data_IF_611558433217
#
_entry.id   IF_611558433217
#
_cell.length_a   1.000
_cell.length_b   1.000
_cell.length_c   1.000
_cell.angle_alpha   90.00
_cell.angle_beta   90.00
_cell.angle_gamma   90.00
#
_symmetry.space_group_name_H-M   'P 1'
#
loop_
_entity.id
_entity.type
_entity.pdbx_description
1 polymer ?
#
# COMPACT_ATOMS: atom_id res chain seq x y z
N UNK A 1 -19.16 39.51 52.52
CA UNK A 1 -17.67 39.78 51.83
C UNK A 1 -18.47 38.54 50.74
N UNK A 2 -18.68 38.84 50.07
CA UNK A 2 -18.27 38.99 48.42
C UNK A 2 -17.24 38.44 48.59
N UNK A 3 -17.29 37.58 46.96
CA UNK A 3 -17.91 37.40 45.81
C UNK A 3 -17.12 36.19 44.98
N UNK A 4 -18.44 36.27 43.81
CA UNK A 4 -18.33 35.77 42.71
C UNK A 4 -17.46 33.86 42.27
N UNK A 5 -18.74 33.19 41.93
CA UNK A 5 -19.14 32.68 40.83
C UNK A 5 -18.20 31.73 39.90
N UNK A 6 -17.97 30.96 39.90
CA UNK A 6 -18.26 29.80 38.46
C UNK A 6 -17.07 29.95 37.22
N UNK A 7 -16.91 28.76 37.47
CA UNK A 7 -16.84 28.24 35.93
C UNK A 7 -16.45 26.59 35.28
N UNK A 8 -16.91 25.89 34.60
CA UNK A 8 -15.88 25.03 34.09
C UNK A 8 -15.59 23.50 34.40
N UNK A 9 -15.83 22.85 35.15
CA UNK A 9 -16.62 21.51 33.70
C UNK A 9 -15.79 21.78 32.78
N UNK A 10 -14.31 21.31 32.56
CA UNK A 10 -13.51 20.82 31.38
C UNK A 10 -14.26 19.59 31.25
N UNK A 11 -15.23 19.38 30.64
CA UNK A 11 -16.03 18.35 29.84
C UNK A 11 -13.86 17.85 29.17
N UNK A 12 -14.17 16.53 29.62
CA UNK A 12 -13.22 15.26 28.36
C UNK A 12 -14.25 14.93 27.48
N UNK A 13 -14.46 16.02 26.43
CA UNK A 13 -14.87 15.77 25.50
C UNK A 13 -13.69 15.23 24.15
N UNK A 14 -13.05 13.68 24.82
CA UNK A 14 -12.53 12.53 24.46
C UNK A 14 -12.95 12.83 22.31
N UNK A 15 -12.76 13.49 21.34
CA UNK A 15 -12.98 13.45 20.27
C UNK A 15 -12.21 11.92 20.06
N UNK A 16 -13.65 11.08 20.03
CA UNK A 16 -13.81 9.73 19.27
C UNK A 16 -13.17 9.70 17.68
N UNK A 17 -13.32 11.24 17.00
CA UNK A 17 -12.91 10.96 15.73
C UNK A 17 -12.15 10.83 15.51
N UNK A 18 -10.69 11.56 16.29
CA UNK A 18 -8.73 11.72 15.83
C UNK A 18 -8.85 9.93 16.24
N UNK A 19 -9.56 8.88 17.09
CA UNK A 19 -9.02 8.22 17.28
C UNK A 19 -8.89 6.67 15.80
N UNK A 20 -10.26 7.18 15.28
CA UNK A 20 -10.67 6.21 14.03
C UNK A 20 -9.57 6.88 12.86
N UNK A 21 -9.26 7.74 12.74
CA UNK A 21 -8.07 8.14 11.69
C UNK A 21 -6.73 7.65 11.80
N UNK A 22 -6.35 8.20 12.77
CA UNK A 22 -4.97 7.16 13.20
C UNK A 22 -4.63 5.61 13.33
N UNK A 23 -5.77 4.81 13.58
CA UNK A 23 -5.47 3.62 13.62
C UNK A 23 -5.36 3.11 12.46
N UNK A 24 -6.39 3.43 11.62
CA UNK A 24 -6.01 2.55 10.47
C UNK A 24 -4.46 3.00 9.34
N UNK A 25 -4.16 4.04 9.76
CA UNK A 25 -2.61 4.60 9.40
C UNK A 25 -1.80 3.76 9.72
N UNK A 26 -1.82 3.92 11.24
CA UNK A 26 -1.04 3.04 12.02
C UNK A 26 -1.29 1.46 12.14
N UNK A 27 -2.35 0.30 11.45
CA UNK A 27 -2.38 -0.39 10.90
C UNK A 27 -1.47 -0.82 9.62
N UNK A 28 -1.87 0.41 8.64
CA UNK A 28 -1.33 0.17 7.03
C UNK A 28 -0.15 -0.47 7.44
N UNK A 29 0.86 0.87 8.17
CA UNK A 29 2.18 0.59 8.49
C UNK A 29 2.52 -0.84 8.73
N UNK A 30 1.78 -1.06 9.93
CA UNK A 30 2.49 -2.60 10.30
C UNK A 30 1.81 -3.52 9.51
N UNK A 31 0.79 -3.53 8.71
CA UNK A 31 0.91 -4.36 7.53
C UNK A 31 1.78 -4.32 6.11
N UNK A 32 2.61 -3.22 6.18
CA UNK A 32 3.34 -2.59 5.37
C UNK A 32 5.10 -3.40 5.79
N UNK A 33 5.26 -3.11 7.26
CA UNK A 33 6.40 -3.16 7.28
C UNK A 33 6.55 -5.06 7.88
N UNK A 34 5.71 -5.33 8.08
CA UNK A 34 5.00 -7.19 7.87
C UNK A 34 5.15 -7.46 6.48
N UNK A 35 4.80 -7.40 5.56
CA UNK A 35 4.92 -7.71 4.31
C UNK A 35 6.55 -7.37 3.60
N UNK A 36 7.20 -6.34 4.19
CA UNK A 36 8.57 -6.21 3.17
C UNK A 36 9.36 -6.82 4.53
N UNK A 37 9.08 -7.51 5.55
CA UNK A 37 10.17 -8.09 5.99
C UNK A 37 9.83 -10.41 5.76
N UNK A 38 8.44 -9.98 5.39
CA UNK A 38 8.14 -11.65 5.32
C UNK A 38 8.86 -12.34 3.53
N UNK A 39 8.66 -10.85 2.31
CA UNK A 39 9.31 -11.22 1.42
C UNK A 39 10.19 -10.16 0.86
N UNK A 40 11.49 -10.19 1.47
CA UNK A 40 12.50 -9.44 1.40
C UNK A 40 13.23 -8.99 0.18
N UNK A 41 13.21 -10.53 -0.96
CA UNK A 41 13.91 -10.39 -2.12
C UNK A 41 12.78 -9.21 -3.03
N UNK A 42 11.66 -9.73 -3.03
CA UNK A 42 10.82 -8.91 -4.05
C UNK A 42 10.66 -7.21 -3.63
N UNK A 43 10.69 -7.20 -1.82
CA UNK A 43 10.40 -6.00 -1.45
C UNK A 43 11.65 -5.46 -1.41
N UNK A 44 13.22 -5.70 -1.37
CA UNK A 44 14.19 -5.01 -1.32
C UNK A 44 14.50 -3.49 -2.19
N UNK A 45 14.04 -3.35 -2.76
CA UNK A 45 14.22 -1.34 -2.64
C UNK A 45 13.53 -1.17 -1.54
N UNK A 46 12.81 -1.51 -0.21
CA UNK A 46 12.77 -0.68 0.69
C UNK A 46 13.66 -0.73 1.58
N UNK A 47 14.60 -2.22 1.61
CA UNK A 47 15.79 -2.38 2.74
C UNK A 47 17.34 -1.44 1.95
N UNK A 48 16.97 -1.35 0.44
CA UNK A 48 18.30 -0.85 0.08
C UNK A 48 18.04 0.37 -1.35
N UNK A 49 17.29 1.25 -0.32
CA UNK A 49 16.74 2.90 -1.00
C UNK A 49 17.70 2.87 -2.39
N UNK A 50 19.36 3.33 -1.98
CA UNK A 50 20.08 3.71 -2.71
C UNK A 50 20.37 2.98 -4.05
N UNK A 51 20.44 1.70 -3.73
CA UNK A 51 20.13 0.79 -4.43
C UNK A 51 19.38 0.64 -5.79
N UNK A 52 18.31 0.50 -5.08
CA UNK A 52 16.79 0.61 -5.82
C UNK A 52 15.99 1.63 -5.91
N UNK A 53 16.26 3.16 -5.84
CA UNK A 53 15.62 4.27 -6.17
C UNK A 53 14.13 4.07 -6.34
N UNK A 54 13.20 4.29 -5.89
CA UNK A 54 11.96 3.76 -6.62
C UNK A 54 10.38 4.19 -5.56
N UNK A 55 8.94 3.98 -5.86
CA UNK A 55 8.37 4.61 -5.39
C UNK A 55 7.86 4.12 -4.09
N UNK A 56 8.25 2.80 -3.76
CA UNK A 56 7.83 1.55 -3.13
C UNK A 56 9.05 2.17 -2.13
N UNK A 57 10.55 2.56 -2.29
CA UNK A 57 11.21 2.71 -1.31
C UNK A 57 10.62 4.47 -0.74
N UNK A 58 10.50 5.08 -1.14
CA UNK A 58 10.54 6.91 -0.97
C UNK A 58 9.11 6.74 -0.29
N UNK A 59 7.68 5.95 -0.83
CA UNK A 59 6.34 6.09 -0.56
C UNK A 59 5.54 4.69 0.26
N UNK A 60 6.10 4.12 0.10
CA UNK A 60 5.50 2.61 0.61
C UNK A 60 4.45 2.25 -0.42
N UNK A 61 3.25 1.63 0.33
CA UNK A 61 2.03 0.92 -0.71
C UNK A 61 0.95 1.94 -0.29
N UNK A 62 0.98 2.72 -1.78
CA UNK A 62 -0.50 3.59 -1.53
C UNK A 62 -1.64 3.06 -1.88
N UNK A 63 -2.05 2.23 -1.29
CA UNK A 63 -3.12 1.77 -1.53
C UNK A 63 -4.46 1.34 -0.07
N UNK A 64 -5.50 1.18 -0.41
CA UNK A 64 -6.30 0.73 0.66
C UNK A 64 -6.17 -0.46 1.46
N UNK A 65 -6.81 -0.19 2.71
CA UNK A 65 -6.15 -1.50 3.44
C UNK A 65 -7.13 -2.95 3.00
N UNK A 66 -7.71 -2.74 2.54
CA UNK A 66 -8.67 -3.90 2.06
C UNK A 66 -8.20 -4.62 0.77
N UNK A 67 -6.68 -4.28 -0.21
CA UNK A 67 -6.10 -5.27 -0.49
C UNK A 67 -4.60 -5.58 -0.41
N UNK A 68 -3.95 -5.11 0.87
CA UNK A 68 -3.06 -5.90 1.30
C UNK A 68 -2.97 -7.01 1.29
N UNK A 69 -4.22 -8.15 1.63
CA UNK A 69 -4.27 -9.45 1.40
C UNK A 69 -4.03 -10.19 0.19
N UNK A 70 -4.65 -9.41 -1.19
CA UNK A 70 -3.87 -9.68 -2.33
C UNK A 70 -2.71 -9.42 -2.56
N UNK A 71 -2.20 -8.18 -2.67
CA UNK A 71 -0.74 -7.72 -2.42
C UNK A 71 0.74 -9.11 -1.92
N UNK A 72 -0.44 -9.64 -0.40
CA UNK A 72 0.27 -10.61 0.37
C UNK A 72 0.62 -12.15 -0.58
N UNK A 73 -0.30 -12.20 -0.82
CA UNK A 73 -0.63 -13.14 -1.88
C UNK A 73 0.32 -13.44 -3.55
N UNK A 74 0.31 -12.28 -3.89
CA UNK A 74 0.68 -11.75 -4.57
C UNK A 74 2.57 -11.66 -4.84
N UNK A 75 2.53 -11.25 -3.41
CA UNK A 75 4.17 -11.17 -3.09
C UNK A 75 4.69 -12.20 -2.47
N UNK A 76 4.14 -13.48 -2.24
CA UNK A 76 4.44 -14.91 -1.66
C UNK A 76 4.56 -15.64 -3.08
N UNK A 77 3.82 -15.57 -3.97
CA UNK A 77 3.96 -16.31 -4.99
C UNK A 77 5.47 -16.19 -6.15
N UNK A 78 5.36 -14.36 -6.10
CA UNK A 78 6.72 -13.80 -7.17
C UNK A 78 7.68 -14.03 -6.06
N UNK A 79 7.73 -14.26 -4.36
CA UNK A 79 9.62 -14.51 -3.84
C UNK A 79 9.25 -15.79 -4.22
N UNK A 80 8.66 -16.63 -4.34
CA UNK A 80 8.68 -18.19 -4.34
C UNK A 80 9.55 -18.71 -5.96
N UNK A 81 8.91 -17.63 -6.85
CA UNK A 81 9.52 -17.37 -8.45
C UNK A 81 10.87 -17.14 -8.63
N UNK A 82 11.26 -15.89 -7.75
CA UNK A 82 12.99 -15.53 -7.53
C UNK A 82 13.63 -15.83 -6.65
N UNK A 83 13.21 -16.94 -5.32
CA UNK A 83 13.60 -17.83 -4.70
C UNK A 83 13.91 -19.09 -6.21
N UNK A 84 13.41 -19.43 -6.25
CA UNK A 84 13.60 -20.50 -7.58
C UNK A 84 14.29 -20.82 -8.90
N UNK A 85 14.67 -18.85 -8.83
CA UNK A 85 15.70 -19.19 -10.13
C UNK A 85 16.66 -18.45 -9.21
N UNK A 86 17.12 -18.08 -8.17
CA UNK A 86 18.67 -17.86 -7.33
C UNK A 86 18.98 -18.84 -6.44
N UNK A 87 18.61 -20.04 -6.70
CA UNK A 87 18.96 -21.08 -5.68
C UNK A 87 20.12 -21.90 -6.26
N UNK A 88 20.99 -21.12 -6.66
CA UNK A 88 22.22 -21.72 -6.82
C UNK A 88 23.22 -20.52 -6.33
N UNK A 89 22.90 -19.24 -5.84
CA UNK A 89 24.19 -18.54 -5.27
C UNK A 89 23.58 -17.49 -4.39
N UNK A 90 24.27 -17.61 -3.26
CA UNK A 90 24.24 -17.33 -1.66
C UNK A 90 23.08 -16.09 -1.66
N UNK A 91 21.80 -16.63 -0.69
CA UNK A 91 20.82 -16.36 0.16
C UNK A 91 20.31 -15.58 0.45
N UNK A 92 21.00 -14.06 0.34
CA UNK A 92 21.31 -13.01 1.16
C UNK A 92 20.89 -11.63 0.71
N UNK A 93 19.42 -11.18 0.82
CA UNK A 93 18.72 -9.69 -0.64
C UNK A 93 20.45 -8.53 -0.01
N UNK A 94 21.15 -8.80 0.69
CA UNK A 94 22.42 -7.40 0.79
C UNK A 94 23.29 -8.47 0.37
N UNK A 95 23.72 -9.18 -0.58
CA UNK A 95 24.62 -9.58 -1.09
C UNK A 95 24.42 -8.99 -2.38
N UNK A 96 23.03 -9.34 -3.25
CA UNK A 96 21.68 -8.83 -4.43
C UNK A 96 22.34 -7.49 -4.84
N UNK A 97 22.07 -6.82 -3.35
CA UNK A 97 21.71 -4.98 -3.28
C UNK A 97 23.35 -4.78 -3.60
N UNK A 98 24.30 -5.60 -2.96
CA UNK A 98 26.32 -5.17 -3.42
C UNK A 98 26.27 -5.47 -4.53
N UNK A 99 25.63 -6.35 -4.81
CA UNK A 99 26.21 -6.37 -6.38
C UNK A 99 25.27 -5.73 -7.69
N UNK A 100 23.85 -5.16 -7.34
CA UNK A 100 23.33 -4.49 -8.36
C UNK A 100 23.80 -3.29 -8.07
N UNK A 101 24.58 -2.52 -6.60
CA UNK A 101 25.07 -1.39 -6.80
C UNK A 101 26.93 -1.46 -7.19
N UNK A 102 27.18 -2.71 -7.00
CA UNK A 102 28.55 -2.42 -7.99
C UNK A 102 28.25 -2.42 -9.48
N UNK A 103 27.14 -3.06 -9.59
CA UNK A 103 26.97 -3.11 -11.05
C UNK A 103 26.07 -1.94 -12.07
N UNK A 104 26.01 -1.13 -10.73
CA UNK A 104 25.00 0.40 -10.99
C UNK A 104 26.25 1.85 -10.78
N UNK A 105 28.08 0.87 -10.53
CA UNK A 105 28.63 1.67 -10.66
C UNK A 105 29.47 1.70 -12.29
N UNK A 106 29.76 2.94 -12.64
CA UNK A 106 30.28 2.88 -14.03
C UNK A 106 30.87 1.95 -14.70
N UNK A 107 31.06 0.87 -14.93
CA UNK A 107 32.28 -0.22 -15.41
C UNK A 107 32.81 0.68 -16.27
N UNK A 108 31.80 1.08 -17.71
CA UNK A 108 32.04 1.84 -18.57
C UNK A 108 30.73 2.86 -18.80
N UNK A 109 30.83 3.67 -19.72
CA UNK A 109 30.00 4.63 -20.37
C UNK A 109 29.27 3.85 -21.08
N UNK A 110 29.77 2.71 -21.65
CA UNK A 110 29.26 1.82 -23.20
C UNK A 110 28.46 0.14 -22.50
N UNK A 111 28.37 -0.14 -21.17
CA UNK A 111 28.01 -1.54 -20.75
C UNK A 111 26.62 -0.57 -19.86
N UNK A 112 25.75 -0.61 -20.17
CA UNK A 112 24.23 -0.27 -19.99
C UNK A 112 23.12 -1.03 -19.12
N UNK A 113 23.40 -2.46 -19.03
CA UNK A 113 22.57 -3.45 -19.27
C UNK A 113 21.88 -4.81 -18.35
N UNK A 114 23.07 -4.31 -17.03
CA UNK A 114 22.85 -5.68 -16.39
C UNK A 114 22.25 -5.23 -14.63
N UNK A 115 21.57 -4.37 -15.22
CA UNK A 115 21.11 -3.83 -13.82
C UNK A 115 19.24 -3.68 -13.69
N UNK A 116 18.63 -4.16 -12.68
CA UNK A 116 19.14 -4.89 -11.74
C UNK A 116 19.17 -6.29 -12.28
N UNK A 117 20.31 -7.35 -11.27
CA UNK A 117 20.13 -8.75 -11.67
C UNK A 117 19.03 -9.65 -10.88
N UNK A 118 17.91 -9.28 -10.45
CA UNK A 118 16.68 -9.97 -9.96
C UNK A 118 15.68 -8.51 -10.53
N UNK A 119 14.31 -9.54 -10.58
CA UNK A 119 13.15 -8.83 -10.77
C UNK A 119 12.89 -8.12 -9.23
N UNK A 120 12.60 -6.94 -9.04
CA UNK A 120 11.92 -6.31 -7.78
C UNK A 120 10.60 -5.24 -7.67
N UNK A 121 9.89 -5.02 -6.74
CA UNK A 121 8.79 -4.23 -6.62
C UNK A 121 9.30 -2.88 -6.62
N UNK A 122 8.89 -1.83 -7.64
CA UNK A 122 9.45 -0.70 -7.68
C UNK A 122 8.37 0.27 -6.90
N UNK A 123 6.91 -0.13 -7.18
CA UNK A 123 5.49 0.73 -7.22
C UNK A 123 4.26 -0.59 -6.57
N UNK A 124 3.47 0.42 -5.50
CA UNK A 124 2.09 -0.48 -5.26
C UNK A 124 1.36 0.51 -5.33
N UNK A 125 0.34 1.28 -5.88
CA UNK A 125 -0.79 1.64 -5.73
C UNK A 125 -2.23 1.86 -5.96
N UNK A 126 -2.80 1.79 -5.35
CA UNK A 126 -4.58 2.70 -5.87
C UNK A 126 -4.90 3.19 -6.95
N UNK A 127 -5.50 2.95 -7.74
CA UNK A 127 -5.61 4.28 -8.88
C UNK A 127 -7.44 4.10 -9.35
N UNK A 128 -8.31 4.47 -9.68
CA UNK A 128 -9.11 4.77 -10.33
C UNK A 128 -10.21 3.37 -9.87
N UNK A 129 -10.14 2.46 -8.89
CA UNK A 129 -11.19 1.27 -8.88
C UNK A 129 -9.68 -0.13 -8.85
N UNK A 130 -8.36 -0.09 -9.20
CA UNK A 130 -7.08 -0.43 -9.66
C UNK A 130 -6.23 -0.64 -8.73
N UNK A 131 -5.90 -1.95 -8.38
CA UNK A 131 -4.13 -2.15 -7.84
C UNK A 131 -4.03 -2.04 -8.80
N UNK A 132 -2.80 -1.04 -8.81
CA UNK A 132 -1.09 -1.19 -9.98
C UNK A 132 0.20 -1.95 -8.83
N UNK A 133 0.64 -2.82 -9.51
CA UNK A 133 1.70 -3.22 -8.98
C UNK A 133 2.92 -3.26 -10.36
N UNK A 134 4.15 -2.39 -9.63
CA UNK A 134 5.32 -2.46 -10.93
C UNK A 134 6.14 -3.10 -10.78
N UNK A 135 6.99 -3.81 -11.27
CA UNK A 135 8.06 -4.72 -11.32
C UNK A 135 9.39 -4.05 -12.61
N UNK A 136 10.32 -3.62 -12.18
CA UNK A 136 11.66 -3.62 -12.59
C UNK A 136 12.16 -5.00 -12.68
N UNK A 137 12.44 -5.67 -14.18
CA UNK A 137 12.75 -6.30 -14.33
C UNK A 137 14.31 -6.88 -14.50
N UNK A 138 14.51 -7.88 -14.14
CA UNK A 138 16.12 -8.40 -13.76
C UNK A 138 16.60 -9.00 -14.72
N UNK A 139 17.48 -8.97 -15.11
CA UNK A 139 18.54 -9.27 -16.18
C UNK A 139 18.93 -11.34 -16.55
N UNK A 140 19.13 -11.52 -14.76
CA UNK A 140 19.45 -12.85 -14.85
C UNK A 140 18.31 -13.94 -14.91
N UNK A 141 16.78 -13.19 -14.62
CA UNK A 141 15.60 -14.09 -14.80
C UNK A 141 15.42 -14.20 -15.72
N UNK A 142 14.57 -15.67 -15.90
CA UNK A 142 14.77 -16.81 -17.10
C UNK A 142 13.29 -16.04 -17.74
N UNK A 143 13.08 -15.90 -19.52
CA UNK A 143 11.80 -15.69 -20.20
C UNK A 143 10.40 -15.82 -19.18
N UNK A 144 10.89 -17.00 -18.71
CA UNK A 144 9.43 -17.75 -18.12
C UNK A 144 9.09 -17.68 -17.11
N UNK A 145 10.48 -17.01 -16.04
CA UNK A 145 9.77 -16.34 -14.95
C UNK A 145 9.32 -14.89 -14.90
N UNK A 146 9.65 -14.04 -15.72
CA UNK A 146 9.17 -12.33 -16.76
C UNK A 146 7.73 -13.03 -16.00
N UNK A 147 7.19 -13.99 -17.28
CA UNK A 147 5.84 -14.08 -17.72
C UNK A 147 4.77 -14.27 -16.79
N UNK A 148 5.84 -15.57 -15.74
CA UNK A 148 4.66 -16.07 -14.30
C UNK A 148 4.67 -14.81 -13.61
N UNK A 149 5.83 -14.01 -13.48
CA UNK A 149 5.43 -12.99 -12.20
C UNK A 149 4.31 -11.71 -12.97
N UNK A 150 4.54 -11.67 -14.08
CA UNK A 150 3.33 -10.41 -15.02
C UNK A 150 1.81 -11.26 -14.90
N UNK A 151 1.98 -12.72 -15.06
CA UNK A 151 0.20 -13.30 -14.94
C UNK A 151 0.20 -13.24 -13.18
N UNK A 152 0.61 -13.65 -12.12
CA UNK A 152 0.26 -13.27 -10.68
C UNK A 152 0.02 -11.83 -10.87
N UNK A 153 0.74 -11.04 -10.97
CA UNK A 153 0.35 -9.62 -11.28
C UNK A 153 -0.87 -8.97 -11.77
N UNK A 154 -1.14 -9.95 -12.81
CA UNK A 154 -2.42 -9.70 -13.65
C UNK A 154 -3.55 -10.05 -13.05
N UNK A 155 -3.21 -11.47 -12.00
CA UNK A 155 -3.86 -11.92 -11.04
C UNK A 155 -4.59 -11.45 -10.01
N UNK A 156 -3.33 -10.78 -9.31
CA UNK A 156 -3.78 -9.78 -8.54
C UNK A 156 -4.52 -8.89 -8.63
N UNK A 157 -4.56 -7.81 -9.44
CA UNK A 157 -5.25 -6.50 -10.49
C UNK A 157 -6.44 -7.06 -10.28
N UNK A 158 -6.61 -8.12 -11.14
CA UNK A 158 -7.82 -8.69 -11.80
C UNK A 158 -9.04 -9.32 -10.19
N UNK A 159 -8.24 -9.37 -9.16
CA UNK A 159 -8.85 -10.17 -7.74
C UNK A 159 -9.16 -8.70 -6.95
N UNK A 160 -8.33 -7.89 -7.27
CA UNK A 160 -8.35 -6.55 -6.28
C UNK A 160 -9.59 -5.82 -6.75
N UNK A 161 -9.94 -5.70 -7.77
CA UNK A 161 -11.15 -4.83 -8.35
C UNK A 161 -12.43 -5.95 -7.84
N UNK A 162 -12.71 -6.93 -7.37
CA UNK A 162 -13.99 -8.01 -6.95
C UNK A 162 -14.06 -7.07 -5.39
N UNK A 163 -13.02 -6.71 -4.63
CA UNK A 163 -12.73 -6.39 -3.19
C UNK A 163 -12.76 -4.88 -2.95
N UNK A 164 -13.21 -4.51 -1.91
CA UNK A 164 -13.78 -3.05 -1.13
C UNK A 164 -12.23 -2.54 -1.01
N UNK A 165 -11.62 -1.43 -1.52
CA UNK A 165 -10.49 -1.26 -1.41
C UNK A 165 -10.30 -1.02 0.00
N UNK A 166 -11.34 -0.51 0.70
CA UNK A 166 -11.17 -0.07 2.53
C UNK A 166 -11.27 -1.16 3.16
N UNK A 167 -12.27 -2.54 3.38
CA UNK A 167 -12.11 -3.36 4.04
C UNK A 167 -11.76 -4.64 3.89
N UNK A 168 -11.51 -4.98 2.57
CA UNK A 168 -11.54 -5.82 1.47
C UNK A 168 -13.04 -7.39 1.20
N UNK A 169 -13.80 -6.44 2.16
CA UNK A 169 -14.72 -7.48 1.49
C UNK A 169 -15.49 -7.47 0.41
N UNK A 170 -15.99 -8.00 -0.26
CA UNK A 170 -16.76 -7.97 -1.85
C UNK A 170 -17.25 -6.97 -2.00
N UNK A 171 -16.45 -6.43 -2.91
CA UNK A 171 -16.75 -4.73 -3.61
C UNK A 171 -17.63 -5.09 -4.82
N UNK A 172 -18.40 -3.61 -5.20
CA UNK A 172 -18.45 -3.01 -6.39
C UNK A 172 -17.65 -1.96 -7.08
N UNK A 173 -17.54 -1.98 -8.24
CA UNK A 173 -17.12 -0.56 -8.80
C UNK A 173 -18.25 0.61 -9.18
N UNK A 174 -17.78 1.14 -8.35
CA UNK A 174 -18.62 2.79 -8.63
C UNK A 174 -18.25 3.68 -9.14
N UNK A 175 -18.90 4.27 -9.99
CA UNK A 175 -18.73 4.89 -10.83
C UNK A 175 -19.28 5.92 -10.45
N UNK A 176 -18.21 7.40 -10.15
CA UNK A 176 -18.66 9.09 -9.55
C UNK A 176 -17.52 9.66 -10.22
N UNK A 177 -17.56 10.71 -9.87
CA UNK A 177 -16.07 11.85 -9.39
C UNK A 177 -15.34 10.97 -9.41
N UNK A 178 -15.21 10.46 -8.25
CA UNK A 178 -14.13 9.49 -8.32
C UNK A 178 -14.13 8.01 -8.35
N UNK A 179 -13.49 6.86 -9.07
CA UNK A 179 -13.60 5.99 -9.64
C UNK A 179 -13.06 4.78 -8.42
N UNK A 180 -14.20 4.00 -7.72
CA UNK A 180 -13.42 3.13 -6.59
C UNK A 180 -13.95 1.98 -6.45
N UNK A 181 -13.67 0.69 -5.97
CA UNK A 181 -14.42 -0.71 -5.71
C UNK A 181 -14.50 -0.22 -4.13
N UNK A 182 -15.93 -0.18 -3.50
CA UNK A 182 -16.43 -0.56 -2.16
C UNK A 182 -17.58 -1.37 -2.01
N UNK A 183 -17.85 -1.78 -1.12
CA UNK A 183 -18.99 -2.14 -0.47
C UNK A 183 -20.07 -1.70 0.08
N UNK A 184 -21.07 -1.60 0.22
CA UNK A 184 -22.33 -0.82 0.57
C UNK A 184 -21.95 -0.23 2.02
N UNK A 185 -21.40 -1.00 2.89
CA UNK A 185 -20.68 -0.31 4.43
C UNK A 185 -19.68 0.75 4.36
N UNK A 186 -19.12 0.58 3.35
CA UNK A 186 -17.76 1.80 3.11
C UNK A 186 -17.95 2.95 1.97
N UNK A 187 -19.01 3.34 1.48
CA UNK A 187 -19.44 4.14 0.60
C UNK A 187 -19.69 4.86 0.87
N UNK A 188 -21.07 4.50 2.09
CA UNK A 188 -22.33 5.59 2.68
C UNK A 188 -21.29 6.16 3.66
N UNK A 189 -21.57 7.75 3.89
CA UNK A 189 -20.98 8.59 5.05
C UNK A 189 -22.01 7.94 6.34
N UNK A 190 -21.73 7.41 7.32
CA UNK A 190 -22.90 7.11 8.26
C UNK A 190 -23.38 8.79 8.55
N UNK A 191 -24.28 8.91 8.32
CA UNK A 191 -25.30 10.46 8.45
C UNK A 191 -25.48 9.98 9.80
N UNK A 192 -25.14 11.35 10.51
CA UNK A 192 -25.04 11.69 11.85
C UNK A 192 -26.95 11.60 11.91
N UNK A 193 -27.30 10.67 12.71
CA UNK A 193 -29.03 11.00 13.15
C UNK A 193 -29.32 13.01 13.10
N UNK A 194 -30.31 12.82 11.90
CA UNK A 194 -30.33 14.63 12.19
C UNK A 194 -31.63 14.19 13.96
N UNK A 195 -30.61 15.16 14.53
CA UNK A 195 -31.83 15.90 15.79
C UNK A 195 -31.25 17.23 15.77
N UNK A 196 -31.54 18.04 14.67
CA UNK A 196 -32.13 19.18 15.00
C UNK A 196 -34.01 19.16 14.75
N UNK A 197 -34.66 19.41 15.86
CA UNK A 197 -35.59 19.43 16.90
C UNK A 197 -35.20 20.86 17.29
N UNK A 198 -36.41 22.46 16.94
CA UNK A 198 -36.26 23.23 17.27
C UNK A 198 -35.43 24.03 17.37
N UNK A 199 -36.01 25.46 17.62
CA UNK A 199 -37.30 26.42 17.39
C UNK A 199 -37.55 28.04 16.62
N UNK A 200 -38.15 27.60 15.81
CA UNK A 200 -38.01 28.86 14.82
C UNK A 200 -38.81 30.01 15.97
N UNK A 201 -37.88 30.97 16.19
CA UNK A 201 -38.42 32.17 17.29
C UNK A 201 -38.75 33.22 15.78
N UNK A 202 -40.32 33.72 15.78
CA UNK A 202 -40.99 34.53 15.09
C UNK A 202 -40.36 35.91 15.70
N UNK A 203 -39.64 36.64 15.48
CA UNK A 203 -39.34 38.22 15.80
C UNK A 203 -40.91 38.72 15.60
N UNK A 204 -41.19 39.29 15.99
CA UNK A 204 -42.74 40.16 16.11
C UNK A 204 -41.73 41.41 16.61
N UNK A 205 -41.76 42.07 15.84
CA UNK A 205 -41.49 43.70 16.16
C UNK A 205 -41.32 44.67 14.81
#
# INVERSE_FOLDING_TARGET
MNSRRTEREAEAHTDTRAIGMDFRTWLAMQYQQKLFSKFPLFFRSVHYPVAYPSNLALLGIQCGLGWYSVIEVAAQEIEQELNSEWCNQVRVPENIASLDYDVLRPISPTFTSAYPIMHFCSDIHGASGRLEISVVGGYLCRPVTSRRIEEIIKGAQSHARTLCERCGSPGTFREGYWQHVYCDECIAPKLMPDSFDGEVITANL
#
